data_IF_130786121804
#
_entry.id   IF_130786121804
#
_cell.length_a   1.000
_cell.length_b   1.000
_cell.length_c   1.000
_cell.angle_alpha   90.00
_cell.angle_beta   90.00
_cell.angle_gamma   90.00
#
_symmetry.space_group_name_H-M   'P 1'
#
loop_
_entity.id
_entity.type
_entity.pdbx_description
1 polymer ?
#
# COMPACT_ATOMS: atom_id res chain seq x y z
N UNK A 1 38.28 3.88 0.80
CA UNK A 1 37.14 3.76 -0.10
C UNK A 1 36.31 3.98 1.20
N UNK A 2 35.34 4.75 0.84
CA UNK A 2 34.06 5.09 2.39
C UNK A 2 33.59 3.81 2.02
N UNK A 3 32.69 2.92 2.90
CA UNK A 3 31.84 2.13 3.37
C UNK A 3 30.80 2.72 2.59
N UNK A 4 29.70 2.25 2.33
CA UNK A 4 28.09 2.27 2.35
C UNK A 4 27.33 1.40 2.95
N UNK A 5 26.08 2.28 3.29
CA UNK A 5 25.12 1.04 4.43
C UNK A 5 24.28 0.23 3.29
N UNK A 6 24.13 -0.81 3.98
CA UNK A 6 23.50 -1.96 3.24
C UNK A 6 22.53 -2.53 4.48
N UNK A 7 20.71 -2.43 3.91
CA UNK A 7 19.93 -2.06 4.89
C UNK A 7 19.24 -3.53 5.02
N UNK A 8 18.92 -4.47 5.86
CA UNK A 8 18.12 -5.94 5.41
C UNK A 8 16.56 -5.34 6.70
N UNK A 9 15.53 -5.78 6.35
CA UNK A 9 14.61 -5.43 6.76
C UNK A 9 14.21 -6.57 7.80
N UNK A 10 13.78 -6.82 9.11
CA UNK A 10 13.82 -7.73 10.02
C UNK A 10 13.26 -9.03 9.21
N UNK A 11 12.02 -8.77 8.81
CA UNK A 11 11.13 -10.04 7.53
C UNK A 11 12.11 -10.50 7.09
N UNK A 12 12.90 -10.32 6.83
CA UNK A 12 13.73 -11.26 5.52
C UNK A 12 14.88 -11.65 6.35
N UNK A 13 14.82 -11.69 7.49
CA UNK A 13 15.92 -11.98 8.38
C UNK A 13 15.66 -13.29 8.85
N UNK A 14 14.34 -13.03 9.79
CA UNK A 14 13.04 -14.12 10.21
C UNK A 14 12.78 -14.76 9.03
N UNK A 15 12.12 -14.70 8.03
CA UNK A 15 11.45 -15.60 6.69
C UNK A 15 12.56 -16.02 6.34
N UNK A 16 14.03 -15.71 6.15
CA UNK A 16 14.56 -16.23 4.66
C UNK A 16 14.72 -17.72 4.40
N UNK A 17 14.69 -18.20 5.61
CA UNK A 17 14.78 -19.87 5.47
C UNK A 17 13.22 -20.70 4.26
N UNK A 18 11.92 -20.05 5.09
CA UNK A 18 10.58 -20.20 4.37
C UNK A 18 10.93 -19.58 2.60
N UNK A 19 11.12 -18.31 3.14
CA UNK A 19 10.70 -17.47 1.50
C UNK A 19 11.29 -18.51 0.60
N UNK A 20 12.80 -18.87 0.60
CA UNK A 20 13.84 -19.61 0.13
C UNK A 20 13.62 -21.07 -0.65
N UNK A 21 12.30 -21.47 0.36
CA UNK A 21 11.82 -22.61 -0.31
C UNK A 21 10.18 -22.13 -0.34
N UNK A 22 9.70 -21.45 -0.42
CA UNK A 22 8.90 -20.94 -1.25
C UNK A 22 8.50 -21.93 -2.57
N UNK A 23 7.50 -22.14 -2.80
CA UNK A 23 6.78 -23.18 -4.01
C UNK A 23 5.64 -22.24 -4.98
N UNK A 24 4.97 -21.31 -4.82
CA UNK A 24 4.08 -20.36 -4.86
C UNK A 24 4.42 -20.41 -6.85
N UNK A 25 3.36 -19.96 -7.19
CA UNK A 25 3.35 -19.93 -8.68
C UNK A 25 4.32 -18.57 -8.80
N UNK A 26 4.76 -17.56 -8.42
CA UNK A 26 5.54 -16.82 -8.73
C UNK A 26 6.97 -16.98 -8.55
N UNK A 27 7.10 -17.56 -7.36
CA UNK A 27 8.59 -18.32 -6.74
C UNK A 27 8.86 -19.00 -8.30
N UNK A 28 8.33 -19.33 -8.42
CA UNK A 28 8.83 -20.50 -9.89
C UNK A 28 8.88 -20.27 -10.87
N UNK A 29 8.79 -18.76 -11.17
CA UNK A 29 9.25 -17.96 -12.45
C UNK A 29 10.23 -16.93 -11.87
N UNK A 30 10.52 -17.03 -10.64
CA UNK A 30 11.44 -15.73 -10.07
C UNK A 30 11.57 -16.00 -8.62
N UNK A 31 13.12 -15.95 -8.40
CA UNK A 31 12.83 -15.84 -6.56
C UNK A 31 12.88 -14.93 -6.35
N UNK A 32 12.27 -14.37 -5.20
CA UNK A 32 11.28 -13.30 -4.69
C UNK A 32 12.14 -12.75 -3.76
N UNK A 33 13.61 -12.96 -3.57
CA UNK A 33 14.89 -11.78 -2.65
C UNK A 33 14.97 -11.12 -4.35
N UNK A 34 15.22 -9.91 -3.38
CA UNK A 34 15.98 -8.83 -4.70
C UNK A 34 16.68 -8.00 -3.90
N UNK A 35 17.88 -7.04 -4.78
CA UNK A 35 18.48 -6.32 -4.22
C UNK A 35 18.48 -4.88 -4.91
N UNK A 36 18.30 -4.30 -3.99
CA UNK A 36 18.19 -2.64 -4.82
C UNK A 36 19.84 -1.76 -4.63
N UNK A 37 20.29 -1.43 -5.18
CA UNK A 37 21.64 -0.92 -5.03
C UNK A 37 22.06 0.15 -5.55
N UNK A 38 21.86 1.49 -4.99
CA UNK A 38 22.41 2.72 -5.44
C UNK A 38 24.45 2.94 -5.11
N UNK A 39 24.81 4.17 -5.52
CA UNK A 39 25.97 4.69 -5.43
C UNK A 39 26.61 4.82 -3.85
N UNK A 40 25.40 5.17 -3.44
CA UNK A 40 25.04 5.75 -1.77
C UNK A 40 24.89 4.72 -0.74
N UNK A 41 24.24 3.73 -1.25
CA UNK A 41 23.33 2.39 0.03
C UNK A 41 23.10 1.37 -1.16
N UNK A 42 22.92 0.50 -0.37
CA UNK A 42 22.16 -1.07 -0.75
C UNK A 42 20.88 -1.53 0.14
N UNK A 43 20.02 -1.82 -0.77
CA UNK A 43 18.67 -1.94 0.36
C UNK A 43 18.03 -3.79 0.01
N UNK A 44 18.39 -4.72 0.64
CA UNK A 44 17.82 -6.04 0.57
C UNK A 44 16.25 -5.80 1.03
N UNK A 45 15.65 -6.62 -0.32
CA UNK A 45 13.86 -6.85 -0.14
C UNK A 45 13.16 -7.79 -0.86
N UNK A 46 12.32 -8.03 -1.02
CA UNK A 46 11.66 -9.17 -1.12
C UNK A 46 10.10 -8.64 -2.20
N UNK A 47 10.35 -9.68 -3.09
CA UNK A 47 8.76 -9.52 -3.93
C UNK A 47 7.28 -9.85 -3.60
N UNK A 48 6.45 -9.02 -3.43
CA UNK A 48 4.81 -9.47 -2.93
C UNK A 48 4.54 -10.43 -3.32
N UNK A 49 4.95 -10.71 -4.77
CA UNK A 49 3.80 -11.83 -4.98
C UNK A 49 4.01 -13.68 -5.01
N UNK A 50 5.57 -12.86 -3.57
CA UNK A 50 5.32 -14.35 -3.04
C UNK A 50 4.30 -14.79 -1.84
N UNK A 51 3.93 -15.79 -1.74
CA UNK A 51 2.73 -15.70 -0.40
C UNK A 51 3.32 -15.97 0.56
N UNK A 52 4.69 -16.17 0.84
CA UNK A 52 5.47 -16.06 1.96
C UNK A 52 6.03 -15.06 2.86
N UNK A 53 6.28 -14.03 1.02
CA UNK A 53 7.15 -13.00 1.55
C UNK A 53 5.54 -12.32 1.85
N UNK A 54 4.53 -12.25 1.11
CA UNK A 54 3.50 -11.45 1.70
C UNK A 54 3.17 -11.85 3.20
N UNK A 55 3.21 -12.97 3.94
CA UNK A 55 3.06 -13.17 4.87
C UNK A 55 3.96 -12.64 5.60
N UNK A 56 5.07 -12.81 5.94
CA UNK A 56 5.90 -12.64 6.70
C UNK A 56 6.45 -10.61 6.66
N UNK A 57 5.97 -10.10 5.72
CA UNK A 57 6.08 -8.64 5.56
C UNK A 57 4.80 -8.35 6.64
N UNK A 58 3.51 -8.60 5.73
CA UNK A 58 2.38 -8.16 6.66
C UNK A 58 2.72 -8.37 7.99
N UNK A 59 2.56 -9.49 8.72
CA UNK A 59 2.82 -9.74 9.90
C UNK A 59 3.69 -10.09 11.12
N UNK A 60 4.68 -10.19 10.44
CA UNK A 60 6.03 -10.39 11.44
C UNK A 60 6.42 -9.14 12.34
N UNK A 61 6.37 -9.27 13.71
CA UNK A 61 6.15 -8.13 14.73
C UNK A 61 7.60 -7.64 14.23
N UNK A 62 7.64 -6.38 14.23
CA UNK A 62 9.00 -5.09 13.69
C UNK A 62 9.09 -5.25 12.50
N UNK A 63 8.51 -5.99 11.10
CA UNK A 63 8.88 -6.18 10.09
C UNK A 63 9.81 -5.81 9.38
N UNK A 64 9.56 -4.03 9.91
CA UNK A 64 10.90 -3.15 9.47
C UNK A 64 11.69 -2.31 10.11
N UNK A 65 11.92 -3.12 11.20
CA UNK A 65 13.12 -3.44 12.22
C UNK A 65 14.39 -3.10 10.73
N UNK A 66 15.44 -2.02 10.67
CA UNK A 66 16.60 -2.58 9.49
C UNK A 66 17.80 -2.76 10.61
N UNK A 67 17.92 -4.09 9.72
CA UNK A 67 19.76 -4.48 10.29
C UNK A 67 20.68 -3.84 9.28
N UNK A 68 22.16 -3.20 9.60
CA UNK A 68 22.63 -1.95 9.03
C UNK A 68 24.16 -3.13 8.57
N UNK A 69 24.23 -3.46 7.65
CA UNK A 69 25.76 -3.66 7.47
C UNK A 69 26.49 -2.50 6.63
N UNK A 70 28.00 -2.97 6.35
CA UNK A 70 28.84 -2.31 5.83
C UNK A 70 28.50 -2.92 3.87
N UNK A 71 28.58 -2.18 3.09
CA UNK A 71 28.77 -2.75 1.64
C UNK A 71 30.10 -1.58 1.53
N UNK A 72 30.23 -2.07 -0.43
CA UNK A 72 31.41 -1.45 -0.71
C UNK A 72 30.17 -0.54 -2.04
N UNK A 73 30.53 0.47 -2.17
CA UNK A 73 29.70 1.55 -3.60
C UNK A 73 29.98 0.79 -4.40
N UNK A 74 28.65 0.60 -5.33
CA UNK A 74 28.70 0.24 -6.58
C UNK A 74 28.93 0.79 -7.66
N UNK A 75 29.26 0.69 -8.56
CA UNK A 75 28.84 1.48 -9.96
C UNK A 75 27.09 2.18 -10.37
N UNK A 76 27.11 3.42 -10.48
CA UNK A 76 25.50 3.23 -10.74
C UNK A 76 25.02 5.04 -10.54
N UNK A 77 23.54 5.12 -10.42
CA UNK A 77 23.50 6.40 -9.98
C UNK A 77 23.07 6.53 -8.44
N UNK A 78 23.53 7.81 -7.39
CA UNK A 78 23.14 7.96 -6.24
C UNK A 78 22.09 8.15 -6.47
N UNK A 79 21.09 7.79 -4.85
CA UNK A 79 19.62 7.83 -4.74
C UNK A 79 19.28 9.01 -4.65
N UNK A 80 18.21 9.70 -5.22
CA UNK A 80 18.28 11.05 -5.38
C UNK A 80 17.94 11.64 -4.07
N UNK A 81 18.56 12.88 -3.33
CA UNK A 81 18.87 13.45 -2.29
C UNK A 81 17.13 13.67 -1.85
N UNK A 82 16.26 14.49 -3.27
CA UNK A 82 14.74 15.10 -2.55
C UNK A 82 13.98 13.61 -2.41
N UNK A 83 13.95 12.99 -3.28
CA UNK A 83 13.21 11.87 -3.37
C UNK A 83 13.41 11.07 -1.77
N UNK A 84 14.65 10.68 -1.66
CA UNK A 84 15.12 10.55 -0.03
C UNK A 84 14.15 11.29 0.57
N UNK A 85 14.43 12.48 0.97
CA UNK A 85 13.80 13.62 1.79
C UNK A 85 12.26 13.55 1.91
N UNK A 86 11.61 13.06 0.76
CA UNK A 86 10.19 13.10 0.53
C UNK A 86 9.75 11.34 1.38
N UNK A 87 10.50 10.45 0.69
CA UNK A 87 10.15 9.13 1.11
C UNK A 87 9.97 9.00 2.54
N UNK A 88 11.63 9.56 3.18
CA UNK A 88 11.75 10.10 4.94
C UNK A 88 10.39 10.72 5.36
N UNK A 89 9.73 11.47 4.89
CA UNK A 89 8.74 12.79 5.32
C UNK A 89 7.74 11.35 4.78
N UNK A 90 7.03 10.62 3.82
CA UNK A 90 5.96 10.10 3.81
C UNK A 90 6.20 8.94 5.54
N UNK A 91 7.62 8.35 5.27
CA UNK A 91 7.70 7.61 6.40
C UNK A 91 7.34 8.35 7.57
N UNK A 92 7.41 9.22 8.49
CA UNK A 92 7.30 10.15 9.56
C UNK A 92 5.97 10.00 9.41
N UNK A 93 5.44 10.40 8.52
CA UNK A 93 3.95 10.28 8.77
C UNK A 93 3.16 8.98 8.79
N UNK A 94 3.59 8.11 8.34
CA UNK A 94 3.80 6.36 9.00
C UNK A 94 3.27 6.40 10.07
N UNK A 95 4.11 7.29 10.77
CA UNK A 95 4.49 6.44 12.16
C UNK A 95 4.29 7.52 12.82
N UNK A 96 3.23 8.05 13.04
CA UNK A 96 2.62 9.46 13.65
C UNK A 96 1.66 8.36 14.84
N UNK A 97 1.54 8.43 16.03
CA UNK A 97 0.99 7.38 16.77
C UNK A 97 -0.38 8.34 17.02
N UNK A 98 -1.30 7.23 17.26
CA UNK A 98 -2.73 7.48 17.26
C UNK A 98 -4.16 8.07 15.97
N UNK A 99 -2.91 8.07 14.96
CA UNK A 99 -3.99 8.08 13.36
C UNK A 99 -4.37 6.34 13.16
N UNK A 100 -5.41 6.53 12.82
CA UNK A 100 -6.03 5.53 11.60
C UNK A 100 -5.07 5.64 10.41
N UNK A 101 -5.29 4.60 9.45
CA UNK A 101 -4.48 4.35 8.51
C UNK A 101 -5.12 4.87 7.59
N UNK A 102 -6.65 5.42 7.59
CA UNK A 102 -6.71 6.22 6.47
C UNK A 102 -6.53 7.70 6.75
N UNK A 103 -6.29 8.32 7.74
CA UNK A 103 -5.68 9.41 8.38
C UNK A 103 -3.99 9.29 7.79
N UNK A 104 -3.61 8.81 8.38
CA UNK A 104 -2.07 8.55 7.56
C UNK A 104 -1.97 8.51 5.82
N UNK A 105 -2.74 7.96 5.00
CA UNK A 105 -3.19 7.74 4.28
C UNK A 105 -3.39 9.86 3.45
N UNK A 106 -4.80 10.23 4.34
CA UNK A 106 -4.53 10.98 3.60
C UNK A 106 -3.53 12.37 4.42
N UNK A 107 -2.92 12.00 5.29
CA UNK A 107 -1.72 12.81 5.37
C UNK A 107 -0.25 12.63 4.33
N UNK A 108 -0.20 11.62 3.60
CA UNK A 108 0.60 11.23 2.80
C UNK A 108 -0.30 12.54 1.75
N UNK A 109 -1.08 12.22 1.13
CA UNK A 109 -1.54 12.53 -0.32
C UNK A 109 -1.69 14.09 -0.26
N UNK A 110 -2.06 14.87 1.25
CA UNK A 110 -2.12 16.37 1.34
C UNK A 110 -0.42 16.52 1.30
N UNK A 111 0.24 15.71 2.01
CA UNK A 111 2.33 16.37 1.64
C UNK A 111 2.08 16.20 0.24
N UNK A 112 1.98 15.41 -0.58
CA UNK A 112 2.10 14.49 -1.94
C UNK A 112 1.70 15.61 -2.80
N UNK A 113 0.46 16.34 -2.54
CA UNK A 113 -0.16 17.64 -3.48
C UNK A 113 0.46 18.82 -3.36
N UNK A 114 1.13 18.80 -1.87
CA UNK A 114 1.22 20.22 -1.56
C UNK A 114 3.01 20.33 -2.36
N UNK A 115 3.61 19.42 -2.32
CA UNK A 115 5.21 18.97 -3.10
C UNK A 115 4.83 19.01 -4.82
N UNK A 116 3.83 18.24 -5.29
CA UNK A 116 3.71 18.57 -6.84
C UNK A 116 3.16 19.79 -7.21
N UNK A 117 2.39 20.34 -5.97
CA UNK A 117 2.46 22.27 -6.91
C UNK A 117 3.05 22.83 -6.52
N UNK A 118 4.59 22.34 -5.72
CA UNK A 118 5.61 23.71 -5.13
C UNK A 118 6.35 23.99 -6.60
N UNK A 119 5.82 25.10 -7.14
CA UNK A 119 7.10 25.51 -8.51
C UNK A 119 6.50 27.44 -8.19
N UNK A 120 6.21 27.77 -6.89
CA UNK A 120 5.80 29.45 -6.70
C UNK A 120 7.23 30.25 -6.46
N UNK A 121 7.10 31.48 -6.22
CA UNK A 121 8.42 32.19 -5.48
C UNK A 121 8.14 32.28 -4.04
N UNK A 122 8.53 31.18 -3.49
CA UNK A 122 8.55 30.79 -2.12
C UNK A 122 8.29 29.47 -1.30
N UNK A 123 8.10 28.25 -2.59
CA UNK A 123 8.21 27.31 -2.61
C UNK A 123 9.08 26.30 -2.75
N UNK A 124 10.22 27.20 -3.54
CA UNK A 124 11.46 26.35 -3.76
C UNK A 124 12.50 26.25 -1.88
N UNK A 125 11.99 26.82 -1.27
CA UNK A 125 12.63 26.59 0.14
C UNK A 125 12.16 25.73 1.30
N UNK A 126 11.05 25.57 1.05
CA UNK A 126 9.91 24.49 2.03
C UNK A 126 10.86 23.10 1.49
N UNK A 127 11.70 22.21 2.34
CA UNK A 127 12.07 21.40 2.38
C UNK A 127 10.46 20.25 2.64
N UNK A 128 10.46 19.35 2.03
CA UNK A 128 9.94 18.12 2.61
C UNK A 128 9.42 17.75 4.19
N UNK A 129 10.92 18.00 4.99
CA UNK A 129 10.84 17.42 6.07
C UNK A 129 9.96 18.49 6.89
N UNK A 130 10.21 19.94 5.99
CA UNK A 130 9.60 21.33 7.01
C UNK A 130 8.12 21.04 6.37
N UNK A 131 7.42 20.24 6.16
CA UNK A 131 6.43 20.19 5.71
C UNK A 131 5.60 18.92 6.26
N UNK A 132 6.42 17.87 6.04
CA UNK A 132 5.96 16.57 6.98
C UNK A 132 5.45 17.13 8.86
N UNK A 133 6.84 18.02 9.28
CA UNK A 133 6.56 18.80 10.72
C UNK A 133 5.57 19.24 10.61
N UNK A 134 4.95 20.35 9.81
CA UNK A 134 4.15 21.06 9.79
C UNK A 134 2.58 20.17 10.21
N UNK A 135 2.23 18.79 9.49
CA UNK A 135 1.60 18.06 8.95
C UNK A 135 1.28 17.28 10.04
N UNK A 136 2.53 16.55 10.79
CA UNK A 136 2.55 15.76 11.89
C UNK A 136 1.98 17.04 13.37
N UNK A 137 2.76 17.86 13.36
CA UNK A 137 1.46 18.96 14.55
C UNK A 137 0.30 19.23 14.26
N UNK A 138 -0.54 19.15 13.09
CA UNK A 138 -1.46 19.35 12.77
C UNK A 138 -2.53 17.56 13.00
N UNK A 139 -1.89 17.13 13.34
CA UNK A 139 -2.28 15.36 13.29
C UNK A 139 -1.87 15.39 14.52
N UNK A 140 -0.83 15.33 15.27
CA UNK A 140 -0.86 15.38 17.16
C UNK A 140 -2.51 16.70 18.06
N UNK A 141 -2.61 17.82 16.87
CA UNK A 141 -3.76 18.68 17.43
C UNK A 141 -4.88 18.05 16.93
N UNK A 142 -5.21 16.61 16.90
CA UNK A 142 -6.37 16.16 16.15
C UNK A 142 -7.10 16.96 15.33
N UNK A 143 -6.42 17.72 14.33
CA UNK A 143 -6.93 18.60 13.11
C UNK A 143 -7.55 17.37 12.20
N UNK A 144 -6.26 16.45 11.78
CA UNK A 144 -6.60 15.48 10.70
C UNK A 144 -7.82 14.31 11.04
N UNK A 145 -8.40 14.26 12.23
CA UNK A 145 -9.47 13.42 12.29
C UNK A 145 -10.49 14.34 11.79
N UNK A 146 -10.95 15.92 12.36
CA UNK A 146 -11.64 16.69 11.72
C UNK A 146 -11.86 16.83 9.90
N UNK A 147 -10.23 17.12 9.66
CA UNK A 147 -10.55 17.27 7.85
C UNK A 147 -10.89 15.93 7.49
N UNK A 148 -10.33 14.82 7.94
CA UNK A 148 -10.76 13.67 7.37
C UNK A 148 -11.90 13.16 7.14
N UNK A 149 -12.48 13.64 8.42
CA UNK A 149 -13.99 12.79 8.54
C UNK A 149 -14.99 14.35 7.74
N UNK A 150 -14.50 15.24 7.27
CA UNK A 150 -15.22 16.05 6.07
C UNK A 150 -15.03 16.00 4.96
N UNK A 151 -13.86 14.74 4.63
CA UNK A 151 -13.90 14.67 2.79
C UNK A 151 -15.43 14.09 2.68
N UNK A 152 -15.51 14.91 1.18
CA UNK A 152 -17.01 13.91 0.89
C UNK A 152 -16.16 12.93 0.53
N UNK A 153 -17.55 11.85 0.53
CA UNK A 153 -17.54 10.83 -0.03
C UNK A 153 -17.73 10.71 -1.23
N UNK A 154 -17.44 9.85 -2.24
CA UNK A 154 -17.25 9.72 -3.93
C UNK A 154 -17.59 8.84 -4.41
N UNK A 155 -18.49 8.16 -3.87
CA UNK A 155 -18.78 6.34 -4.03
C UNK A 155 -18.44 6.15 -5.57
N UNK A 156 -18.89 6.95 -6.45
CA UNK A 156 -18.98 6.69 -7.99
C UNK A 156 -17.09 6.17 -8.66
N UNK A 157 -16.19 6.31 -7.62
CA UNK A 157 -14.78 6.47 -7.65
C UNK A 157 -14.41 5.27 -7.35
N UNK A 158 -15.03 4.26 -6.61
CA UNK A 158 -14.84 3.11 -5.28
C UNK A 158 -15.67 2.30 -6.80
N UNK A 159 -16.85 2.49 -6.39
CA UNK A 159 -17.87 1.31 -7.67
C UNK A 159 -17.38 0.98 -8.90
N UNK A 160 -16.79 2.27 -9.55
CA UNK A 160 -15.84 1.77 -10.84
C UNK A 160 -14.87 0.96 -10.77
N UNK A 161 -13.45 1.55 -9.42
CA UNK A 161 -12.87 0.47 -9.84
C UNK A 161 -13.10 -0.66 -8.81
N UNK A 162 -14.50 -1.13 -7.87
CA UNK A 162 -14.54 -2.53 -7.68
C UNK A 162 -15.37 -2.95 -9.01
N UNK A 163 -15.92 -2.58 -10.06
CA UNK A 163 -15.75 -3.24 -10.93
C UNK A 163 -15.20 -3.66 -12.01
N UNK A 164 -14.00 -2.85 -11.95
CA UNK A 164 -12.49 -3.00 -12.48
C UNK A 164 -11.88 -4.43 -11.79
N UNK A 165 -11.80 -4.09 -10.41
CA UNK A 165 -11.92 -5.19 -10.00
C UNK A 165 -11.90 -6.76 -9.81
N UNK A 166 -13.54 -6.96 -10.50
CA UNK A 166 -13.82 -7.98 -10.71
C UNK A 166 -13.77 -8.12 -11.89
N UNK A 167 -13.01 -7.80 -12.60
CA UNK A 167 -12.80 -8.23 -14.29
C UNK A 167 -11.28 -8.65 -14.36
N UNK A 168 -10.48 -8.79 -12.88
CA UNK A 168 -9.22 -9.07 -12.90
C UNK A 168 -9.68 -10.69 -12.49
N UNK A 169 -8.50 -11.46 -13.29
CA UNK A 169 -8.23 -13.32 -12.95
C UNK A 169 -7.08 -13.18 -11.85
N UNK A 170 -7.89 -13.54 -10.54
CA UNK A 170 -6.90 -13.92 -9.63
C UNK A 170 -6.44 -15.51 -10.01
N UNK A 171 -5.78 -15.33 -9.19
CA UNK A 171 -4.67 -16.70 -8.65
C UNK A 171 -4.02 -16.41 -7.23
N UNK A 172 -5.14 -17.28 -7.00
CA UNK A 172 -4.93 -17.40 -5.10
C UNK A 172 -4.55 -18.38 -4.94
N UNK A 173 -3.55 -18.34 -3.73
CA UNK A 173 -2.88 -19.69 -3.16
C UNK A 173 -4.12 -20.21 -1.80
N UNK A 174 -5.44 -20.11 -2.05
CA UNK A 174 -6.23 -20.79 -1.34
C UNK A 174 -6.63 -22.37 -1.54
N UNK A 175 -7.47 -22.42 -0.45
CA UNK A 175 -8.08 -24.06 -0.94
C UNK A 175 -9.04 -23.63 -2.21
N UNK A 176 -9.61 -25.04 -2.37
CA UNK A 176 -10.54 -24.65 -4.17
C UNK A 176 -11.69 -24.75 -3.25
N UNK A 177 -12.17 -24.42 -2.43
CA UNK A 177 -13.64 -24.12 -1.92
C UNK A 177 -13.83 -22.13 -1.94
N UNK A 178 -12.86 -21.99 -1.43
CA UNK A 178 -12.56 -20.26 -1.05
C UNK A 178 -12.13 -19.78 -1.88
N UNK A 179 -11.11 -20.04 -3.67
CA UNK A 179 -10.77 -19.89 -4.68
C UNK A 179 -12.34 -19.61 -5.94
N UNK A 180 -12.88 -20.78 -5.49
CA UNK A 180 -14.37 -20.88 -5.96
C UNK A 180 -15.01 -19.37 -5.69
N UNK A 181 -15.30 -19.60 -4.77
CA UNK A 181 -16.75 -18.70 -3.75
C UNK A 181 -15.79 -17.38 -4.33
N UNK A 182 -14.25 -16.87 -3.99
CA UNK A 182 -14.08 -15.51 -4.52
C UNK A 182 -14.25 -14.82 -6.33
N UNK A 183 -14.31 -16.16 -6.74
CA UNK A 183 -14.30 -16.26 -8.47
C UNK A 183 -16.00 -15.93 -8.62
N UNK A 184 -16.65 -16.83 -7.89
CA UNK A 184 -18.03 -16.37 -8.32
C UNK A 184 -18.27 -15.02 -7.72
N UNK A 185 -18.19 -14.57 -6.39
CA UNK A 185 -18.52 -13.13 -6.23
C UNK A 185 -17.85 -12.18 -7.20
N UNK A 186 -16.40 -12.44 -7.63
CA UNK A 186 -16.07 -11.34 -8.68
C UNK A 186 -17.00 -11.25 -10.05
N UNK A 187 -17.10 -12.37 -10.58
CA UNK A 187 -18.03 -12.65 -11.47
C UNK A 187 -19.66 -11.74 -10.86
N UNK A 188 -20.14 -12.37 -10.18
CA UNK A 188 -21.63 -11.27 -9.55
C UNK A 188 -21.49 -10.02 -9.89
N UNK A 189 -20.79 -9.47 -9.12
CA UNK A 189 -20.01 -7.75 -8.72
C UNK A 189 -19.97 -7.61 -10.34
N UNK A 190 -19.48 -8.38 -11.20
CA UNK A 190 -19.43 -7.51 -12.95
C UNK A 190 -20.51 -7.52 -13.62
N UNK A 191 -21.46 -8.52 -13.15
CA UNK A 191 -22.77 -8.10 -14.24
C UNK A 191 -23.60 -7.41 -13.16
N UNK A 192 -23.38 -6.89 -11.86
CA UNK A 192 -24.07 -6.36 -11.44
C UNK A 192 -24.62 -4.66 -11.90
N UNK A 193 -26.12 -4.32 -12.10
CA UNK A 193 -26.48 -3.12 -12.09
C UNK A 193 -25.74 -1.86 -11.39
N UNK A 194 -25.32 -0.79 -12.15
CA UNK A 194 -25.05 0.63 -10.99
C UNK A 194 -25.70 0.21 -9.83
N UNK A 195 -27.13 0.29 -9.28
CA UNK A 195 -27.73 0.40 -8.27
C UNK A 195 -27.06 -0.55 -7.05
N UNK A 196 -27.43 -1.71 -7.51
CA UNK A 196 -26.75 -3.02 -7.01
C UNK A 196 -25.13 -2.79 -6.63
N UNK A 197 -24.87 -2.33 -7.51
CA UNK A 197 -22.92 -2.33 -6.86
C UNK A 197 -23.07 -1.19 -5.70
N UNK A 198 -23.69 -0.30 -5.93
CA UNK A 198 -23.26 0.63 -4.89
C UNK A 198 -23.82 0.02 -3.58
N UNK A 199 -24.70 -0.85 -3.34
CA UNK A 199 -25.27 -1.86 -2.40
C UNK A 199 -24.03 -2.60 -1.89
N UNK A 200 -23.30 -3.48 -2.68
CA UNK A 200 -22.94 -4.30 -2.95
C UNK A 200 -21.23 -3.87 -1.85
N UNK A 201 -20.91 -2.06 -2.95
CA UNK A 201 -19.87 -1.42 -2.33
C UNK A 201 -19.91 -1.02 -0.61
N UNK A 202 -20.89 -0.59 -0.50
CA UNK A 202 -21.59 -0.15 1.29
C UNK A 202 -21.11 -1.65 2.26
N UNK A 203 -21.98 -2.81 1.32
CA UNK A 203 -21.69 -3.93 2.48
C UNK A 203 -20.22 -4.66 2.20
N UNK A 204 -19.63 -4.27 1.34
CA UNK A 204 -18.27 -4.31 1.38
C UNK A 204 -17.42 -3.76 2.04
N UNK A 205 -17.47 -2.76 2.13
CA UNK A 205 -16.97 -1.39 3.43
C UNK A 205 -17.63 -1.54 4.23
N UNK A 206 -18.29 -1.72 4.94
CA UNK A 206 -19.36 -2.19 6.23
C UNK A 206 -18.97 -3.75 6.98
N UNK A 207 -18.14 -4.19 5.95
CA UNK A 207 -18.01 -5.72 6.60
C UNK A 207 -17.09 -5.40 7.99
N UNK A 208 -17.89 -6.16 9.24
CA UNK A 208 -17.53 -6.22 10.23
C UNK A 208 -16.43 -7.49 10.69
N UNK A 209 -16.19 -8.47 9.63
CA UNK A 209 -14.59 -9.26 9.60
C UNK A 209 -14.16 -8.82 9.31
N UNK A 210 -13.91 -8.06 8.12
CA UNK A 210 -12.38 -7.34 7.84
C UNK A 210 -12.08 -6.39 8.79
N UNK A 211 -12.99 -5.32 9.43
CA UNK A 211 -12.62 -4.72 10.61
C UNK A 211 -12.11 -4.82 11.55
N UNK A 212 -12.84 -5.99 12.07
CA UNK A 212 -12.42 -7.22 13.50
C UNK A 212 -10.80 -8.11 12.83
N UNK A 213 -10.58 -8.17 11.48
CA UNK A 213 -9.59 -8.93 11.16
C UNK A 213 -8.51 -7.38 11.36
N UNK A 214 -8.06 -6.66 10.79
CA UNK A 214 -7.42 -4.98 10.69
C UNK A 214 -7.41 -4.53 12.12
N UNK A 215 -8.23 -4.44 12.69
CA UNK A 215 -8.33 -4.06 14.56
C UNK A 215 -7.45 -4.60 14.92
N UNK A 216 -7.26 -6.27 15.00
CA UNK A 216 -6.49 -7.23 15.84
C UNK A 216 -5.21 -7.17 14.85
N UNK A 217 -5.06 -6.82 13.50
CA UNK A 217 -3.72 -7.00 13.61
C UNK A 217 -3.33 -5.60 12.73
N UNK A 218 -3.12 -4.22 13.61
CA UNK A 218 -3.50 -2.58 13.22
C UNK A 218 -2.12 -2.46 12.74
N UNK A 219 -1.23 -3.10 12.59
CA UNK A 219 0.37 -3.10 12.12
C UNK A 219 0.77 -2.87 10.68
N UNK A 220 -0.52 -4.32 10.08
CA UNK A 220 -0.23 -4.83 8.34
C UNK A 220 -0.61 -3.88 7.80
N UNK A 221 -1.06 -2.85 7.93
CA UNK A 221 -1.51 -1.47 6.57
C UNK A 221 0.31 -1.03 6.45
N UNK A 222 0.38 -0.41 8.17
CA UNK A 222 1.60 0.41 8.24
C UNK A 222 2.95 -0.71 7.50
N UNK A 223 3.28 -1.76 8.15
CA UNK A 223 4.00 -2.80 7.30
C UNK A 223 4.20 -2.72 6.10
N UNK A 224 2.58 -2.89 5.61
CA UNK A 224 3.07 -2.62 3.96
C UNK A 224 3.16 -1.32 3.35
N UNK A 225 3.05 -0.38 3.93
CA UNK A 225 2.82 1.33 3.52
C UNK A 225 5.08 1.63 3.78
N UNK A 226 5.33 1.00 4.52
CA UNK A 226 6.65 1.18 5.08
C UNK A 226 7.49 -0.34 3.68
N UNK A 227 6.90 -1.04 3.31
CA UNK A 227 7.51 -1.91 2.39
C UNK A 227 7.64 -0.87 1.08
N UNK A 228 6.17 -0.38 0.88
CA UNK A 228 5.90 1.01 -0.39
C UNK A 228 7.32 1.50 -0.21
N UNK A 229 7.40 2.51 1.10
CA UNK A 229 8.30 3.49 0.87
C UNK A 229 10.03 2.82 0.89
N UNK A 230 10.23 1.87 1.45
CA UNK A 230 11.35 0.74 1.51
C UNK A 230 11.65 0.27 0.23
N UNK A 231 10.97 -0.35 -0.07
CA UNK A 231 10.86 -1.84 -2.01
C UNK A 231 11.00 -0.46 -2.57
N UNK A 232 10.14 0.22 -2.82
CA UNK A 232 9.95 1.19 -4.58
C UNK A 232 10.65 2.79 -4.24
N UNK A 233 10.92 3.10 -3.09
CA UNK A 233 11.59 4.12 -2.43
C UNK A 233 10.42 5.12 -3.17
N UNK A 234 9.12 5.25 -2.82
CA UNK A 234 7.84 5.55 -3.14
C UNK A 234 8.02 7.04 -2.52
N UNK A 235 7.31 8.42 -2.88
CA UNK A 235 6.59 7.83 -4.34
C UNK A 235 7.26 7.94 -5.85
N UNK A 236 8.45 8.53 -5.88
CA UNK A 236 8.89 8.22 -7.10
C UNK A 236 9.88 9.51 -7.46
N UNK A 237 10.97 9.45 -8.22
CA UNK A 237 11.84 11.52 -8.10
C UNK A 237 11.13 12.27 -9.09
N UNK A 238 10.01 11.56 -10.40
CA UNK A 238 9.02 12.77 -10.37
C UNK A 238 8.32 13.47 -10.24
N UNK A 239 7.87 14.67 -9.37
CA UNK A 239 7.09 15.15 -8.67
C UNK A 239 5.66 14.85 -9.32
N UNK A 240 5.51 15.24 -11.05
CA UNK A 240 4.40 14.79 -11.54
C UNK A 240 3.64 13.57 -11.30
N UNK A 241 4.44 12.77 -10.93
CA UNK A 241 4.01 11.31 -10.68
C UNK A 241 3.49 10.97 -9.20
N UNK A 242 3.64 12.44 -8.58
CA UNK A 242 3.08 11.74 -7.06
C UNK A 242 1.65 11.22 -6.88
N UNK A 243 0.88 11.92 -7.58
CA UNK A 243 -0.75 11.59 -7.72
C UNK A 243 -1.04 10.55 -7.92
N UNK A 244 -0.20 9.71 -8.91
CA UNK A 244 -0.41 8.51 -9.71
C UNK A 244 -0.21 6.99 -8.49
N UNK A 245 0.93 8.06 -8.16
CA UNK A 245 1.42 6.91 -6.95
C UNK A 245 0.77 7.22 -5.66
N UNK A 246 0.21 8.14 -5.51
CA UNK A 246 -0.86 7.97 -4.18
C UNK A 246 -2.07 7.30 -5.02
N UNK A 247 -2.39 7.35 -5.94
CA UNK A 247 -3.84 6.35 -6.73
C UNK A 247 -3.19 4.98 -6.35
N UNK A 248 -2.23 4.92 -6.67
CA UNK A 248 -1.84 3.27 -6.61
C UNK A 248 -1.36 2.97 -4.97
N UNK A 249 -1.41 3.33 -4.25
CA UNK A 249 -1.15 3.38 -2.74
C UNK A 249 -2.66 3.20 -2.16
N UNK A 250 -3.62 4.31 -2.62
CA UNK A 250 -4.95 4.18 -2.22
C UNK A 250 -6.05 2.78 -2.83
N UNK A 251 -5.51 2.48 -3.85
CA UNK A 251 -5.83 1.33 -4.55
C UNK A 251 -5.23 0.18 -4.20
N UNK A 252 -3.88 0.04 -3.69
CA UNK A 252 -3.66 -1.32 -2.96
C UNK A 252 -4.45 -1.27 -1.65
N UNK A 253 -4.95 -0.38 -0.90
CA UNK A 253 -5.43 -0.26 0.42
C UNK A 253 -7.39 -0.75 -0.17
N UNK A 254 -7.62 0.00 -0.91
CA UNK A 254 -8.85 -0.27 -1.22
C UNK A 254 -9.15 -1.47 -1.71
N UNK A 255 -8.63 -2.35 -2.88
CA UNK A 255 -9.01 -2.94 -3.56
C UNK A 255 -8.58 -4.98 -2.69
N UNK A 256 -7.58 -4.45 -1.77
CA UNK A 256 -7.23 -5.82 -0.72
C UNK A 256 -8.29 -6.07 -0.10
N UNK A 257 -9.07 -5.02 0.86
CA UNK A 257 -10.16 -5.15 1.49
C UNK A 257 -11.38 -5.10 0.92
N UNK A 258 -11.68 -5.06 -0.29
CA UNK A 258 -12.48 -5.37 -0.79
C UNK A 258 -12.43 -6.92 -1.21
N UNK A 259 -11.35 -7.62 -1.56
CA UNK A 259 -10.97 -9.36 -1.53
C UNK A 259 -10.98 -9.76 -0.62
N UNK A 260 -10.51 -9.31 1.08
CA UNK A 260 -11.28 -9.82 1.99
C UNK A 260 -12.00 -9.97 2.68
N UNK A 261 -13.36 -8.48 2.00
CA UNK A 261 -14.87 -8.19 2.44
C UNK A 261 -15.58 -9.93 1.39
N UNK A 262 -14.98 -9.40 0.44
CA UNK A 262 -15.62 -10.61 -0.63
C UNK A 262 -15.53 -12.40 -0.35
N UNK A 263 -14.59 -12.88 0.14
CA UNK A 263 -14.43 -14.12 1.10
C UNK A 263 -14.94 -14.48 2.58
N UNK A 264 -15.11 -13.10 2.97
CA UNK A 264 -15.62 -12.91 4.48
C UNK A 264 -16.92 -13.93 4.92
N UNK A 265 -17.64 -13.88 3.96
CA UNK A 265 -19.27 -14.49 4.19
C UNK A 265 -18.77 -15.96 4.07
N UNK A 266 -17.70 -16.41 3.19
CA UNK A 266 -17.73 -17.84 2.77
C UNK A 266 -16.49 -18.34 3.38
N UNK A 267 -15.53 -17.74 4.15
CA UNK A 267 -14.19 -17.87 4.52
C UNK A 267 -13.53 -16.89 5.69
N UNK A 268 -13.10 -17.61 6.83
CA UNK A 268 -13.06 -16.83 7.98
C UNK A 268 -11.59 -16.16 7.33
N UNK A 269 -11.09 -14.97 8.01
CA UNK A 269 -10.12 -14.36 7.83
C UNK A 269 -9.07 -14.57 8.68
N UNK A 270 -8.12 -15.21 8.45
CA UNK A 270 -6.86 -15.48 8.84
C UNK A 270 -6.08 -14.98 8.15
N UNK A 271 -3.90 -15.08 8.64
CA UNK A 271 -3.64 -14.14 8.07
C UNK A 271 -2.57 -14.68 7.18
N UNK A 272 -3.42 -16.07 6.63
CA UNK A 272 -2.36 -17.11 5.67
C UNK A 272 -3.48 -16.55 4.71
N UNK A 273 -4.60 -16.58 4.67
CA UNK A 273 -5.49 -15.49 3.75
C UNK A 273 -5.67 -14.37 3.18
N UNK A 274 -5.19 -13.82 4.30
CA UNK A 274 -4.69 -12.00 3.93
C UNK A 274 -3.36 -11.80 2.78
N UNK A 275 -2.57 -12.61 3.55
CA UNK A 275 -1.24 -12.93 2.82
C UNK A 275 -1.46 -13.41 1.38
N UNK A 276 -2.55 -14.26 1.12
CA UNK A 276 -2.48 -15.17 -0.28
C UNK A 276 -3.18 -14.07 -1.00
N UNK A 277 -4.36 -13.16 -0.37
CA UNK A 277 -4.68 -11.95 -1.13
C UNK A 277 -3.48 -11.05 -1.89
N UNK A 278 -3.15 -10.78 -0.91
CA UNK A 278 -2.50 -9.50 -1.23
C UNK A 278 -1.19 -10.23 -2.15
N UNK A 279 -0.50 -11.64 -2.19
CA UNK A 279 -0.30 -12.00 -2.96
C UNK A 279 -0.53 -12.24 -4.55
N UNK A 280 -2.17 -12.19 -4.83
CA UNK A 280 -2.70 -12.37 -5.91
C UNK A 280 -3.08 -10.84 -6.42
N UNK A 281 -2.99 -10.23 -5.38
CA UNK A 281 -3.32 -8.66 -6.05
C UNK A 281 -1.95 -8.50 -6.46
N UNK A 282 -0.74 -8.48 -5.56
CA UNK A 282 0.38 -8.32 -6.45
C UNK A 282 1.02 -8.82 -7.75
N UNK A 283 0.14 -10.31 -8.20
CA UNK A 283 0.34 -10.88 -9.55
C UNK A 283 -0.19 -10.17 -10.03
N UNK A 284 -1.51 -9.35 -9.97
CA UNK A 284 -2.95 -9.04 -10.86
C UNK A 284 -2.95 -7.75 -10.98
N UNK A 285 -2.12 -6.46 -10.31
CA UNK A 285 -2.60 -5.11 -10.05
C UNK A 285 -2.50 -4.42 -11.35
N UNK A 286 -1.43 -5.55 -11.68
CA UNK A 286 -0.89 -4.27 -13.24
C UNK A 286 -2.21 -4.23 -14.38
N UNK A 287 -2.62 -5.26 -14.14
CA UNK A 287 -4.34 -5.40 -15.07
C UNK A 287 -5.56 -4.44 -14.44
N UNK A 288 -5.13 -3.86 -13.66
CA UNK A 288 -6.11 -2.79 -13.26
C UNK A 288 -6.53 -1.31 -14.04
N UNK A 289 -7.18 -1.18 -14.87
CA UNK A 289 -7.25 0.19 -15.21
C UNK A 289 -7.45 1.98 -14.30
N UNK A 290 -6.45 2.29 -15.23
CA UNK A 290 -6.30 3.44 -14.41
C UNK A 290 -6.71 4.74 -15.13
N UNK A 291 -7.44 4.96 -16.06
CA UNK A 291 -7.90 5.63 -17.23
C UNK A 291 -9.28 6.73 -16.86
N UNK A 292 -8.87 7.03 -15.56
CA UNK A 292 -10.04 7.96 -15.25
C UNK A 292 -10.19 8.80 -15.84
N UNK A 293 -9.57 9.69 -16.40
CA UNK A 293 -8.94 10.94 -16.88
C UNK A 293 -9.10 12.03 -16.20
N UNK A 294 -8.71 11.96 -15.11
CA UNK A 294 -8.76 12.83 -13.55
C UNK A 294 -7.92 12.89 -12.81
N UNK A 295 -7.63 13.99 -12.19
CA UNK A 295 -6.87 14.32 -11.36
C UNK A 295 -6.75 12.87 -10.40
N UNK A 296 -5.37 11.80 -10.30
CA UNK A 296 -5.44 11.05 -9.26
C UNK A 296 -5.64 10.98 -8.10
N UNK A 297 -5.22 12.09 -6.91
CA UNK A 297 -4.99 12.69 -6.17
C UNK A 297 -6.57 12.36 -5.37
N UNK A 298 -7.66 13.24 -6.61
CA UNK A 298 -9.02 12.97 -5.95
C UNK A 298 -10.03 11.82 -6.28
N UNK A 299 -8.85 10.90 -7.23
CA UNK A 299 -9.90 9.46 -6.81
C UNK A 299 -8.99 8.61 -5.75
N UNK A 300 -7.82 9.01 -5.26
CA UNK A 300 -7.25 8.38 -4.33
C UNK A 300 -7.87 8.57 -2.63
N UNK A 301 -8.12 9.99 -2.72
CA UNK A 301 -8.46 10.55 -1.71
C UNK A 301 -10.14 10.19 -1.41
N UNK A 302 -10.40 9.99 -3.04
CA UNK A 302 -12.26 9.01 -2.68
C UNK A 302 -12.27 7.62 -2.30
N UNK A 303 -10.83 6.94 -2.62
CA UNK A 303 -11.12 5.71 -2.20
C UNK A 303 -10.75 5.25 -0.87
N UNK A 304 -10.24 6.37 -0.04
CA UNK A 304 -10.09 6.16 1.30
C UNK A 304 -10.46 6.78 2.13
N UNK A 305 -11.69 7.92 1.66
CA UNK A 305 -12.81 8.52 2.38
C UNK A 305 -13.85 7.00 2.60
N UNK A 306 -14.61 7.24 3.75
CA UNK A 306 -16.18 6.43 4.36
C UNK A 306 -17.20 7.67 4.08
N UNK A 307 -18.47 6.45 3.75
CA UNK A 307 -19.65 7.37 3.73
C UNK A 307 -19.61 7.58 5.60
N UNK A 308 -19.84 9.03 5.65
CA UNK A 308 -20.48 9.13 7.27
C UNK A 308 -21.85 7.77 7.37
N UNK A 309 -21.83 7.00 8.45
CA UNK A 309 -23.38 6.22 8.82
C UNK A 309 -24.53 7.03 8.53
#
# INVERSE_FOLDING_TARGET
MTEIGSYIPHFILLGRSHISQCQCVSCREQPPLVTHAWANHVRHSALLQCDTVSREMLFACDAFELHEEAAMPVDGAALDVWQNDVNQACIDLLIVDGLSIGERMYAIGVLLNKLSKGGGDGFETMRPFAMANELMQLALGGAFHTLFGQMPAISRYKASYLRRLAKIPFRVSLDEYASKSLNLKLTELMLMSDGFLDDALREIEGSNEVAIFFDKHDETWINYFLYRCFHEVFPAVEKEAYGQMFLDLALDYFCVRSLCALLANDVELDEDVVAALFAAWYRSKGRLGRDDHVDPLLVGFSLISHEAP
#
